data_IF_284832764345
#
_entry.id   IF_284832764345
#
_cell.length_a   1.000
_cell.length_b   1.000
_cell.length_c   1.000
_cell.angle_alpha   90.00
_cell.angle_beta   90.00
_cell.angle_gamma   90.00
#
_symmetry.space_group_name_H-M   'P 1'
#
loop_
_entity.id
_entity.type
_entity.pdbx_description
1 polymer ?
#
# COMPACT_ATOMS: atom_id res chain seq x y z
N UNK A 1 14.86 28.18 23.84
CA UNK A 1 15.26 26.99 24.43
C UNK A 1 14.72 26.23 23.01
N UNK A 2 15.16 25.35 22.24
CA UNK A 2 14.35 25.30 20.64
C UNK A 2 13.68 23.51 21.70
N UNK A 3 12.55 22.85 21.18
CA UNK A 3 12.24 21.52 21.80
C UNK A 3 12.64 20.71 20.98
N UNK A 4 13.15 19.26 22.09
CA UNK A 4 13.46 18.10 21.14
C UNK A 4 12.33 17.12 21.00
N UNK A 5 12.02 17.06 19.97
CA UNK A 5 10.78 15.91 19.42
C UNK A 5 11.06 14.87 18.88
N UNK A 6 10.77 13.85 19.57
CA UNK A 6 10.72 12.31 18.91
C UNK A 6 10.35 12.05 17.40
N UNK A 7 11.02 11.68 17.00
CA UNK A 7 10.66 11.60 15.35
C UNK A 7 10.64 9.95 15.44
N UNK A 8 8.75 9.67 14.82
CA UNK A 8 8.63 8.10 14.53
C UNK A 8 8.10 8.42 13.24
N UNK A 9 8.77 6.79 12.31
CA UNK A 9 7.59 6.81 10.88
C UNK A 9 7.07 5.55 11.27
N UNK A 10 5.83 5.71 10.29
CA UNK A 10 4.83 4.56 10.60
C UNK A 10 4.24 4.20 8.88
N UNK A 11 4.08 3.07 8.64
CA UNK A 11 4.03 2.22 7.62
C UNK A 11 2.19 2.11 7.30
N UNK A 12 2.08 2.71 6.06
CA UNK A 12 0.32 2.24 5.68
C UNK A 12 0.98 1.29 4.10
N UNK A 13 0.71 -0.13 4.39
CA UNK A 13 1.06 -0.98 3.50
C UNK A 13 -0.22 -1.52 3.37
N UNK A 14 -0.40 -1.62 2.04
CA UNK A 14 -1.40 -1.75 1.41
C UNK A 14 -1.28 -3.32 0.53
N UNK A 15 -2.29 -4.02 0.64
CA UNK A 15 -2.22 -5.02 -0.47
C UNK A 15 -3.64 -5.70 -1.03
N UNK A 16 -4.09 -6.34 -2.18
CA UNK A 16 -5.27 -6.71 -2.49
C UNK A 16 -5.05 -8.39 -1.86
N UNK A 17 -5.82 -8.93 -0.95
CA UNK A 17 -6.25 -9.94 -0.61
C UNK A 17 -7.83 -10.53 -1.07
N UNK A 18 -8.06 -11.18 -1.06
CA UNK A 18 -8.80 -12.52 -0.88
C UNK A 18 -10.78 -11.57 -0.77
N UNK A 19 -10.06 -10.87 -2.45
CA UNK A 19 -11.21 -9.52 -3.03
C UNK A 19 -11.70 -8.47 -2.20
N UNK A 20 -10.49 -8.41 -1.19
CA UNK A 20 -10.87 -6.93 -0.85
C UNK A 20 -9.23 -6.16 -0.69
N UNK A 21 -9.43 -4.92 -0.11
CA UNK A 21 -8.36 -4.37 -0.04
C UNK A 21 -7.69 -4.41 1.54
N UNK A 22 -6.57 -4.67 1.67
CA UNK A 22 -6.07 -5.02 3.32
C UNK A 22 -4.97 -4.28 3.47
N UNK A 23 -4.83 -3.91 4.78
CA UNK A 23 -3.39 -3.09 5.29
C UNK A 23 -3.17 -3.94 6.08
N UNK A 24 -1.43 -4.00 6.09
CA UNK A 24 -0.52 -4.45 7.03
C UNK A 24 -0.99 -4.19 8.40
N UNK A 25 -1.13 -4.86 9.69
CA UNK A 25 -1.60 -4.12 10.80
C UNK A 25 -0.65 -5.01 11.75
N UNK A 26 -0.31 -4.86 12.84
CA UNK A 26 -0.10 -5.48 14.24
C UNK A 26 -1.07 -5.22 15.21
N UNK A 27 -1.16 -6.07 16.33
CA UNK A 27 -2.36 -6.04 17.27
C UNK A 27 -0.96 -5.57 18.49
N UNK A 28 -1.11 -4.53 19.16
CA UNK A 28 -0.50 -4.20 20.04
C UNK A 28 -0.68 -4.70 21.38
N UNK A 29 0.27 -5.48 22.22
CA UNK A 29 0.68 -6.29 23.02
C UNK A 29 0.93 -5.41 24.58
N UNK A 30 1.15 -4.18 24.51
CA UNK A 30 2.12 -2.96 25.30
C UNK A 30 1.07 -1.86 25.50
N UNK A 31 0.84 -1.16 26.53
CA UNK A 31 0.19 0.11 26.54
C UNK A 31 0.94 0.93 26.15
N UNK A 32 0.54 2.71 25.33
CA UNK A 32 -1.29 2.56 25.54
C UNK A 32 -1.74 1.82 24.56
N UNK A 33 -3.61 2.02 24.61
CA UNK A 33 -3.97 1.19 23.70
C UNK A 33 -4.13 -0.31 23.37
N UNK A 34 -3.42 -0.67 24.54
CA UNK A 34 -3.26 -2.40 24.27
C UNK A 34 -4.45 -3.08 23.64
N UNK A 35 -4.39 -4.25 22.94
CA UNK A 35 -5.56 -4.94 21.80
C UNK A 35 -5.66 -4.39 20.73
N UNK A 36 -5.30 -3.09 20.77
CA UNK A 36 -5.48 -1.84 19.45
C UNK A 36 -5.02 -2.82 18.63
N UNK A 37 -5.33 -2.63 17.10
CA UNK A 37 -4.53 -2.37 15.67
C UNK A 37 -3.88 -1.34 16.19
N UNK A 38 -2.19 -1.63 14.96
CA UNK A 38 -2.18 -0.19 14.88
C UNK A 38 -0.97 -0.44 13.48
N UNK A 39 -0.68 0.23 12.04
CA UNK A 39 0.19 0.45 11.89
C UNK A 39 1.76 0.01 11.66
N UNK A 40 2.31 -0.37 10.79
CA UNK A 40 3.86 -0.67 11.82
C UNK A 40 4.25 0.08 11.94
N UNK A 41 5.18 0.54 12.89
CA UNK A 41 5.91 2.31 12.74
C UNK A 41 6.92 1.78 14.34
N UNK A 42 7.82 2.65 14.25
CA UNK A 42 9.18 2.94 15.35
C UNK A 42 9.68 4.09 15.22
N UNK A 43 10.60 4.63 16.01
CA UNK A 43 11.48 5.83 16.42
C UNK A 43 12.46 5.63 15.06
N UNK A 44 12.99 6.82 14.71
CA UNK A 44 14.53 6.64 13.70
C UNK A 44 15.59 6.51 14.60
N UNK A 45 16.92 5.85 14.41
CA UNK A 45 17.60 6.55 14.56
C UNK A 45 19.06 7.16 14.17
N UNK A 46 19.57 7.73 15.21
CA UNK A 46 20.52 9.04 15.11
C UNK A 46 21.31 9.01 13.68
N UNK A 47 21.66 7.96 12.75
CA UNK A 47 22.54 7.56 11.96
C UNK A 47 22.05 7.19 10.89
N UNK A 48 20.67 7.22 10.23
CA UNK A 48 19.36 7.02 9.66
C UNK A 48 18.56 7.89 9.41
N UNK A 49 18.67 8.19 7.62
CA UNK A 49 17.30 9.32 7.35
C UNK A 49 16.16 8.25 7.06
N UNK A 50 15.05 9.55 6.73
CA UNK A 50 13.66 8.89 6.84
C UNK A 50 12.99 7.99 6.19
N UNK A 51 13.81 7.82 4.91
CA UNK A 51 13.62 6.47 3.55
C UNK A 51 14.29 5.13 4.48
N UNK A 52 15.34 5.56 4.82
CA UNK A 52 16.44 4.28 5.53
C UNK A 52 15.53 3.75 6.96
N UNK A 53 15.41 4.50 7.94
CA UNK A 53 14.01 4.15 8.62
C UNK A 53 12.81 3.20 8.39
N UNK A 54 12.33 3.45 7.12
CA UNK A 54 11.23 3.33 6.59
C UNK A 54 11.42 2.22 5.83
N UNK A 55 12.61 1.82 5.36
CA UNK A 55 12.83 0.75 5.39
C UNK A 55 12.84 -0.73 6.17
N UNK A 56 13.62 0.01 6.88
CA UNK A 56 14.21 -0.76 8.41
C UNK A 56 13.03 -1.16 9.29
N UNK A 57 12.11 -0.19 9.22
CA UNK A 57 10.37 -0.46 10.02
C UNK A 57 9.82 -1.89 9.07
N UNK A 58 10.44 -1.79 7.67
CA UNK A 58 9.25 -2.14 6.96
C UNK A 58 10.08 -3.86 6.99
N UNK A 59 11.23 -4.10 6.62
CA UNK A 59 11.92 -5.65 7.24
C UNK A 59 11.55 -5.68 8.29
N UNK A 60 12.21 -5.39 9.28
CA UNK A 60 12.10 -5.42 11.23
C UNK A 60 10.79 -5.69 11.80
N UNK A 61 9.69 -4.81 11.15
CA UNK A 61 8.59 -4.57 12.52
C UNK A 61 7.81 -4.97 11.29
N UNK A 62 7.82 -4.98 9.81
CA UNK A 62 6.48 -5.49 9.20
C UNK A 62 6.90 -6.83 8.90
N UNK A 63 8.26 -7.42 8.91
CA UNK A 63 8.72 -8.39 8.39
C UNK A 63 8.82 -8.88 7.24
N UNK A 64 8.80 -8.13 6.20
CA UNK A 64 9.17 -8.33 4.96
C UNK A 64 10.61 -7.51 4.10
N UNK A 65 11.53 -8.43 4.41
CA UNK A 65 13.16 -8.47 4.19
C UNK A 65 13.17 -8.36 2.52
N UNK A 66 13.27 -7.51 1.69
CA UNK A 66 13.77 -7.29 0.71
C UNK A 66 12.34 -7.88 -0.66
N UNK A 67 11.30 -7.57 0.41
CA UNK A 67 10.06 -7.46 -0.55
C UNK A 67 9.97 -6.65 -1.70
N UNK A 68 9.24 -6.72 -2.71
CA UNK A 68 9.09 -5.86 -3.84
C UNK A 68 7.94 -4.80 -3.22
N UNK A 69 8.08 -4.05 -2.18
CA UNK A 69 7.22 -3.49 -1.94
C UNK A 69 7.48 -2.34 -2.44
N UNK A 70 6.91 -1.31 -2.77
CA UNK A 70 7.21 0.42 -3.61
C UNK A 70 6.58 0.93 -2.11
N UNK A 71 7.18 1.99 -1.81
CA UNK A 71 7.78 2.78 -0.54
C UNK A 71 7.78 4.24 -1.01
N UNK A 72 6.85 4.64 -0.87
CA UNK A 72 6.87 6.74 -0.80
C UNK A 72 6.43 7.14 0.65
N UNK A 73 7.03 8.24 0.70
CA UNK A 73 6.95 9.51 1.85
C UNK A 73 4.72 9.56 1.43
N UNK A 74 4.18 9.55 2.32
CA UNK A 74 2.94 9.84 2.44
C UNK A 74 3.00 11.64 3.01
N UNK A 75 3.15 11.56 3.79
CA UNK A 75 2.67 13.02 4.78
C UNK A 75 3.21 12.71 6.25
N UNK A 76 3.68 14.11 6.68
CA UNK A 76 4.31 14.42 8.44
C UNK A 76 3.03 14.62 9.05
N UNK A 77 2.67 13.69 10.55
CA UNK A 77 1.97 13.96 11.26
C UNK A 77 2.24 14.88 12.57
N UNK A 78 1.70 15.87 13.38
CA UNK A 78 2.81 16.46 14.14
C UNK A 78 1.35 17.14 15.50
N UNK A 79 0.05 16.32 14.97
CA UNK A 79 -0.85 17.29 16.20
C UNK A 79 -0.29 16.95 17.51
N UNK A 80 -0.54 17.55 18.76
CA UNK A 80 0.12 17.62 20.02
C UNK A 80 -0.16 16.64 20.93
N UNK A 81 -1.58 16.53 20.62
CA UNK A 81 -2.21 15.15 20.82
C UNK A 81 -2.11 13.50 20.70
N UNK A 82 -1.84 13.50 19.52
CA UNK A 82 -1.31 11.97 18.71
C UNK A 82 -0.69 11.35 19.53
N UNK A 83 -0.22 11.34 20.48
CA UNK A 83 0.47 10.29 21.55
C UNK A 83 0.15 10.95 22.57
N UNK A 84 -0.34 10.23 23.62
CA UNK A 84 -1.15 10.51 25.17
C UNK A 84 0.51 10.70 25.82
N UNK A 85 1.68 9.93 25.41
CA UNK A 85 2.82 10.42 26.60
C UNK A 85 3.88 11.24 26.27
N UNK A 86 3.75 11.93 25.18
CA UNK A 86 4.49 12.96 24.62
C UNK A 86 4.65 13.45 23.11
N UNK A 87 4.90 14.58 22.95
CA UNK A 87 5.18 15.47 21.67
C UNK A 87 5.87 14.19 21.24
N UNK A 88 4.80 14.04 20.00
CA UNK A 88 6.15 13.00 19.02
C UNK A 88 5.56 13.64 17.65
N UNK A 89 6.52 13.71 16.53
CA UNK A 89 6.51 14.40 14.98
C UNK A 89 6.36 12.47 14.08
N UNK A 90 5.14 12.06 13.22
CA UNK A 90 5.05 10.86 12.53
C UNK A 90 5.35 10.87 11.23
N UNK A 91 6.47 10.68 10.41
CA UNK A 91 6.52 10.83 9.20
C UNK A 91 6.13 9.23 8.49
N UNK A 92 4.74 9.53 7.99
CA UNK A 92 4.19 8.28 7.11
C UNK A 92 4.79 8.03 6.00
N UNK A 93 4.56 6.59 5.42
CA UNK A 93 5.26 6.05 4.14
C UNK A 93 4.10 4.96 3.99
N UNK A 94 3.86 5.37 2.50
CA UNK A 94 2.52 4.42 1.86
C UNK A 94 3.74 3.47 0.89
N UNK A 95 3.09 2.57 1.57
CA UNK A 95 3.52 0.89 0.90
C UNK A 95 2.59 0.21 0.33
N UNK A 96 2.73 -0.50 -1.10
CA UNK A 96 1.69 -0.84 -2.26
C UNK A 96 2.56 -2.22 -2.40
N UNK A 97 2.20 -3.32 -2.47
CA UNK A 97 2.84 -4.83 -1.83
C UNK A 97 1.74 -5.39 -3.05
N UNK A 98 2.56 -6.98 -3.52
CA UNK A 98 1.40 -7.75 -3.76
C UNK A 98 1.10 -8.81 -2.83
N UNK A 99 0.14 -9.68 -2.59
CA UNK A 99 -0.32 -10.49 -1.83
C UNK A 99 0.91 -11.23 -0.83
N UNK A 100 1.45 -10.56 -0.21
CA UNK A 100 2.54 -11.31 0.70
C UNK A 100 2.17 -12.03 1.77
N UNK A 101 3.05 -13.14 2.35
CA UNK A 101 2.25 -13.26 3.79
C UNK A 101 2.57 -12.62 4.50
N UNK A 102 1.78 -12.77 5.93
CA UNK A 102 2.61 -11.65 7.09
C UNK A 102 3.20 -12.74 7.98
N UNK A 103 3.98 -11.86 8.55
CA UNK A 103 5.11 -12.29 9.46
C UNK A 103 4.28 -12.76 10.89
N UNK A 104 4.48 -14.35 11.19
CA UNK A 104 3.96 -14.52 12.65
C UNK A 104 4.73 -13.79 13.72
N UNK A 105 6.55 -13.72 13.83
CA UNK A 105 7.59 -13.26 14.76
C UNK A 105 7.35 -12.03 14.37
N UNK A 106 6.71 -11.24 13.63
CA UNK A 106 6.52 -10.16 13.76
C UNK A 106 5.13 -9.51 14.83
N UNK A 107 4.26 -10.25 14.80
CA UNK A 107 2.77 -10.43 15.15
C UNK A 107 2.45 -9.53 14.17
N UNK A 108 2.27 -9.87 13.01
CA UNK A 108 1.63 -8.99 11.75
C UNK A 108 0.52 -9.74 11.15
N UNK A 109 -0.98 -9.30 10.75
CA UNK A 109 -1.62 -9.04 10.13
C UNK A 109 -2.08 -8.24 9.07
N UNK A 110 -2.47 -9.24 8.13
CA UNK A 110 -3.26 -8.32 6.76
C UNK A 110 -5.11 -8.30 6.97
N UNK A 111 -5.37 -7.07 7.46
CA UNK A 111 -6.72 -6.58 7.91
C UNK A 111 -7.57 -6.07 6.32
N UNK A 112 -8.57 -6.33 6.34
CA UNK A 112 -9.57 -5.58 5.44
C UNK A 112 -9.76 -4.20 6.24
N UNK A 113 -9.69 -3.59 5.01
CA UNK A 113 -9.69 -1.81 5.37
C UNK A 113 -11.08 -1.70 6.51
N UNK A 114 -11.80 -2.01 6.05
CA UNK A 114 -13.73 -1.73 6.45
C UNK A 114 -13.27 -2.48 8.05
N UNK A 115 -12.57 -3.82 8.16
CA UNK A 115 -12.60 -4.23 9.75
C UNK A 115 -11.97 -3.00 10.63
N UNK A 116 -10.81 -2.43 10.41
CA UNK A 116 -10.05 -1.42 10.68
C UNK A 116 -10.75 -0.11 11.73
N UNK A 117 -11.74 -0.08 11.85
CA UNK A 117 -12.48 0.94 12.38
C UNK A 117 -11.99 1.95 13.13
N UNK A 118 -11.37 0.94 13.91
CA UNK A 118 -10.66 1.69 15.44
C UNK A 118 -9.32 1.40 15.67
N UNK A 119 -8.23 2.11 15.16
CA UNK A 119 -7.02 2.03 15.89
C UNK A 119 -6.28 2.62 16.79
N UNK A 120 -5.11 2.28 17.40
CA UNK A 120 -4.15 3.17 18.22
C UNK A 120 -3.98 4.14 17.67
N UNK A 121 -3.91 5.29 18.67
CA UNK A 121 -3.29 6.59 18.14
C UNK A 121 -3.83 7.88 17.38
N UNK A 122 -3.33 8.19 16.30
CA UNK A 122 -4.49 8.60 14.95
C UNK A 122 -4.40 7.86 14.15
N UNK A 123 -3.36 6.57 14.00
CA UNK A 123 -3.12 5.92 12.81
C UNK A 123 -4.67 5.11 11.75
N UNK A 124 -5.88 5.60 12.10
CA UNK A 124 -6.74 5.42 11.26
C UNK A 124 -6.78 6.60 10.40
N UNK A 125 -6.79 7.73 10.88
CA UNK A 125 -6.37 8.91 10.31
C UNK A 125 -5.23 8.42 9.13
N UNK A 126 -4.32 7.96 9.60
CA UNK A 126 -3.19 7.90 8.51
C UNK A 126 -3.27 6.72 7.51
N UNK A 127 -3.95 6.05 8.08
CA UNK A 127 -4.12 4.79 7.12
C UNK A 127 -5.43 5.31 6.25
N UNK A 128 -6.42 6.24 6.36
CA UNK A 128 -7.08 6.59 5.46
C UNK A 128 -6.28 7.71 4.43
N UNK A 129 -5.83 8.12 5.05
CA UNK A 129 -5.00 9.39 4.05
C UNK A 129 -3.85 8.52 2.67
N UNK A 130 -3.59 7.27 3.31
CA UNK A 130 -3.08 6.33 2.82
C UNK A 130 -3.49 5.68 1.42
N UNK A 131 -4.89 5.22 1.69
CA UNK A 131 -5.75 4.74 0.88
C UNK A 131 -6.32 5.55 0.05
N UNK A 132 -6.34 6.89 0.30
CA UNK A 132 -7.12 7.74 -0.60
C UNK A 132 -5.60 8.16 -1.57
N UNK A 133 -4.82 8.55 -1.05
CA UNK A 133 -3.22 8.34 -1.88
C UNK A 133 -3.21 7.18 -3.04
N UNK A 134 -2.87 5.99 -2.47
CA UNK A 134 -3.03 4.39 -3.14
C UNK A 134 -4.11 5.24 -4.72
N UNK A 135 -5.26 5.40 -4.10
CA UNK A 135 -6.31 5.32 -4.85
C UNK A 135 -6.06 6.60 -6.53
N UNK A 136 -5.75 7.58 -5.59
CA UNK A 136 -5.71 8.95 -6.81
C UNK A 136 -4.09 8.52 -7.73
N UNK A 137 -3.52 7.58 -6.85
CA UNK A 137 -2.15 7.24 -7.19
C UNK A 137 -2.48 6.74 -8.87
N UNK A 138 -3.04 5.35 -8.66
CA UNK A 138 -3.25 4.68 -9.59
C UNK A 138 -4.42 5.37 -11.37
N UNK A 139 -5.09 6.62 -10.76
CA UNK A 139 -5.59 7.20 -12.12
C UNK A 139 -4.47 7.85 -12.83
N UNK A 140 -3.16 7.89 -12.21
CA UNK A 140 -2.20 8.43 -13.34
C UNK A 140 -0.75 7.79 -13.09
N UNK A 141 -0.48 6.63 -12.90
CA UNK A 141 0.43 6.02 -12.34
C UNK A 141 0.67 4.43 -12.77
N UNK A 142 1.38 3.78 -12.90
CA UNK A 142 1.57 2.37 -13.03
C UNK A 142 1.66 1.84 -11.71
N UNK A 143 1.21 2.60 -10.87
CA UNK A 143 1.80 1.53 -9.89
C UNK A 143 0.10 0.66 -9.15
N UNK A 144 -1.01 0.75 -9.83
CA UNK A 144 -1.73 -0.80 -9.76
C UNK A 144 -1.15 -2.16 -9.89
N UNK A 145 0.34 -1.93 -10.63
CA UNK A 145 1.07 -3.34 -10.96
C UNK A 145 1.59 -3.35 -10.24
N UNK A 146 1.79 -2.52 -8.86
CA UNK A 146 2.64 -3.09 -7.46
C UNK A 146 1.68 -4.27 -6.56
N UNK A 147 0.88 -4.49 -6.62
CA UNK A 147 -0.28 -4.70 -5.95
C UNK A 147 -0.32 -6.55 -6.72
N UNK A 148 0.36 -6.63 -8.05
CA UNK A 148 0.32 -7.72 -9.01
C UNK A 148 1.17 -8.79 -8.58
N UNK A 149 1.51 -9.91 -8.72
CA UNK A 149 2.66 -10.97 -8.46
C UNK A 149 3.53 -10.42 -9.71
N UNK A 150 4.56 -11.06 -9.79
CA UNK A 150 6.34 -10.74 -10.58
C UNK A 150 5.28 -10.91 -12.55
N UNK A 151 4.66 -11.86 -12.44
CA UNK A 151 3.61 -12.15 -14.16
C UNK A 151 2.32 -12.16 -13.35
N UNK A 152 1.30 -11.12 -13.90
CA UNK A 152 -0.22 -11.31 -13.96
C UNK A 152 -0.82 -10.87 -15.19
N UNK A 153 -1.73 -11.62 -15.16
CA UNK A 153 -2.71 -10.97 -16.62
C UNK A 153 -3.66 -9.49 -16.53
N UNK A 154 -4.35 -8.85 -17.70
CA UNK A 154 -4.86 -8.01 -17.86
C UNK A 154 -6.56 -7.94 -17.04
N UNK A 155 -6.88 -8.82 -16.80
CA UNK A 155 -7.83 -9.71 -15.66
C UNK A 155 -7.39 -9.32 -14.35
N UNK A 156 -6.01 -10.01 -13.87
CA UNK A 156 -5.66 -9.25 -12.64
C UNK A 156 -5.51 -8.15 -12.28
N UNK A 157 -4.87 -7.40 -12.72
CA UNK A 157 -4.58 -5.94 -13.11
C UNK A 157 -6.04 -5.09 -12.81
N UNK A 158 -6.99 -6.09 -14.01
CA UNK A 158 -8.16 -4.96 -13.57
C UNK A 158 -9.17 -5.52 -12.54
N UNK A 159 -8.88 -6.75 -11.38
CA UNK A 159 -9.68 -6.89 -10.06
C UNK A 159 -8.77 -6.05 -9.21
N UNK A 160 -7.67 -5.92 -9.37
CA UNK A 160 -6.95 -5.10 -8.41
C UNK A 160 -7.49 -3.38 -8.46
N UNK A 161 -7.56 -3.01 -9.68
CA UNK A 161 -8.12 -0.96 -9.69
C UNK A 161 -9.86 -1.59 -9.23
N UNK A 162 -10.81 -2.56 -9.89
CA UNK A 162 -11.88 -2.47 -9.07
C UNK A 162 -11.84 -2.57 -7.75
N UNK A 163 -10.92 -3.15 -7.04
CA UNK A 163 -10.69 -3.49 -5.17
C UNK A 163 -10.87 -2.03 -4.94
N UNK A 164 -9.37 -1.35 -5.54
CA UNK A 164 -8.90 -0.28 -4.77
C UNK A 164 -9.97 0.65 -5.23
N UNK A 165 -10.30 0.91 -6.38
CA UNK A 165 -11.57 1.71 -6.25
C UNK A 165 -12.85 1.24 -5.77
N UNK A 166 -13.24 0.31 -5.56
CA UNK A 166 -14.50 0.04 -4.96
C UNK A 166 -15.33 0.01 -6.12
N UNK A 167 -15.22 -0.08 -7.26
CA UNK A 167 -16.18 -0.15 -8.73
C UNK A 167 -16.16 -0.78 -9.58
N UNK A 168 -17.32 -1.40 -10.59
CA UNK A 168 -16.84 -2.56 -11.66
C UNK A 168 -16.05 -1.19 -12.69
N UNK A 169 -15.21 -2.20 -13.50
CA UNK A 169 -14.78 -1.23 -15.09
C UNK A 169 -15.11 -2.18 -15.87
N UNK A 170 -15.01 -1.41 -17.06
CA UNK A 170 -15.35 -2.01 -18.37
C UNK A 170 -14.34 -2.88 -18.90
N UNK A 171 -13.73 -4.36 -19.04
CA UNK A 171 -13.13 -5.14 -19.11
C UNK A 171 -12.49 -4.67 -21.02
N UNK A 172 -13.21 -4.54 -21.79
CA UNK A 172 -12.53 -3.94 -23.23
C UNK A 172 -12.09 -2.35 -22.94
N UNK A 173 -12.84 -1.57 -22.27
CA UNK A 173 -11.41 -0.07 -22.32
C UNK A 173 -10.80 -0.25 -21.51
N UNK A 174 -10.61 -0.97 -20.08
CA UNK A 174 -9.64 -1.22 -19.27
C UNK A 174 -8.30 -2.06 -20.53
N UNK A 175 -8.48 -3.00 -20.64
CA UNK A 175 -7.26 -3.62 -21.51
C UNK A 175 -6.68 -2.59 -22.67
N UNK A 176 -8.08 -2.32 -23.31
CA UNK A 176 -7.48 -0.93 -24.39
C UNK A 176 -6.40 -0.36 -23.76
N UNK A 177 -7.37 0.68 -22.33
CA UNK A 177 -6.28 1.73 -21.80
C UNK A 177 -5.12 1.15 -21.30
N UNK A 178 -5.17 -0.09 -21.09
CA UNK A 178 -3.69 -1.04 -20.25
C UNK A 178 -2.30 -1.14 -21.09
N UNK A 179 -2.94 -1.93 -22.42
CA UNK A 179 -2.21 -2.20 -23.34
C UNK A 179 -2.04 -1.41 -24.74
N UNK A 180 -2.51 -0.19 -24.30
CA UNK A 180 -2.11 0.78 -25.61
C UNK A 180 -1.10 1.98 -24.97
N UNK A 181 -1.13 2.11 -23.28
CA UNK A 181 -0.61 3.20 -22.94
C UNK A 181 1.26 2.85 -22.91
N UNK A 182 2.06 3.15 -23.70
CA UNK A 182 3.55 2.87 -23.88
C UNK A 182 4.34 2.67 -21.94
N UNK A 183 4.98 1.62 -22.45
CA UNK A 183 5.58 1.48 -20.93
C UNK A 183 4.56 1.06 -20.13
N UNK A 184 3.72 1.24 -20.06
CA UNK A 184 2.94 0.46 -18.83
C UNK A 184 3.10 -0.63 -18.47
N UNK A 185 2.66 -1.93 -19.45
CA UNK A 185 3.10 -3.26 -19.53
C UNK A 185 3.79 -4.18 -20.29
N UNK A 186 4.78 -4.64 -19.82
CA UNK A 186 5.63 -5.58 -20.88
C UNK A 186 5.16 -6.76 -20.95
N UNK A 187 4.65 -7.04 -22.00
CA UNK A 187 4.13 -9.02 -22.08
C UNK A 187 5.87 -9.40 -22.23
N UNK A 188 5.76 -11.00 -21.36
CA UNK A 188 6.56 -11.78 -21.11
C UNK A 188 6.47 -12.70 -22.28
N UNK A 189 5.57 -12.72 -23.51
CA UNK A 189 5.61 -14.44 -23.91
C UNK A 189 4.69 -15.01 -23.60
N UNK A 190 4.98 -15.43 -22.20
CA UNK A 190 3.43 -16.14 -21.49
C UNK A 190 2.36 -16.20 -21.80
N UNK A 191 1.90 -16.96 -21.13
CA UNK A 191 0.17 -17.67 -21.09
C UNK A 191 -0.21 -18.51 -20.35
N UNK A 192 -1.81 -17.83 -19.76
CA UNK A 192 -2.46 -18.96 -18.55
C UNK A 192 -3.50 -19.31 -19.24
N UNK A 193 -4.27 -20.36 -18.40
CA UNK A 193 -5.48 -20.76 -18.38
C UNK A 193 -5.98 -21.14 -17.74
N UNK A 194 -5.52 -20.66 -16.00
CA UNK A 194 -6.27 -20.52 -14.85
C UNK A 194 -7.30 -19.86 -14.35
N UNK A 195 -8.07 -18.88 -15.34
CA UNK A 195 -9.36 -18.31 -14.98
C UNK A 195 -10.09 -18.89 -16.16
N UNK A 196 -9.50 -20.38 -16.78
CA UNK A 196 -10.44 -21.22 -18.12
C UNK A 196 -10.91 -20.10 -19.24
N UNK A 197 -11.11 -21.00 -20.31
CA UNK A 197 -11.08 -20.06 -21.65
C UNK A 197 -9.91 -20.45 -22.21
N UNK A 198 -9.97 -19.43 -23.13
CA UNK A 198 -8.71 -18.86 -24.06
C UNK A 198 -7.50 -18.77 -23.26
N UNK A 199 -6.50 -19.19 -23.50
CA UNK A 199 -5.07 -18.46 -22.84
C UNK A 199 -5.15 -17.32 -22.82
N UNK A 200 -4.57 -16.45 -21.92
CA UNK A 200 -4.65 -15.24 -21.09
C UNK A 200 -2.91 -14.64 -21.30
N UNK A 201 -2.63 -13.87 -21.89
CA UNK A 201 -1.39 -13.41 -21.70
C UNK A 201 -1.00 -12.92 -20.93
N UNK A 202 0.36 -13.08 -20.28
CA UNK A 202 0.99 -12.93 -19.33
C UNK A 202 1.97 -11.67 -19.31
N UNK A 203 1.82 -10.44 -18.49
CA UNK A 203 2.48 -9.31 -18.26
C UNK A 203 3.37 -9.02 -17.05
N UNK A 204 4.73 -8.04 -17.51
CA UNK A 204 4.81 -7.45 -16.24
C UNK A 204 4.79 -6.03 -16.27
N UNK A 205 5.17 -5.49 -14.67
CA UNK A 205 5.08 -4.02 -14.95
C UNK A 205 6.23 -3.51 -15.59
N UNK A 206 6.12 -2.22 -16.68
CA UNK A 206 6.81 -1.84 -17.49
C UNK A 206 7.16 -0.80 -16.79
N UNK A 207 8.34 -0.12 -17.25
CA UNK A 207 8.78 1.36 -16.44
C UNK A 207 8.64 2.40 -16.80
N UNK A 208 7.01 3.17 -17.48
CA UNK A 208 6.34 4.00 -17.13
C UNK A 208 6.29 4.20 -15.77
N UNK A 209 6.64 5.43 -15.40
CA UNK A 209 6.15 6.01 -13.99
C UNK A 209 4.70 6.60 -14.03
N UNK A 210 4.55 7.22 -14.91
CA UNK A 210 3.02 7.80 -15.23
C UNK A 210 1.99 7.31 -16.68
N UNK A 211 1.00 7.05 -16.44
CA UNK A 211 -0.02 7.18 -17.01
C UNK A 211 -0.83 7.97 -18.19
N UNK A 212 -0.26 7.71 -19.36
CA UNK A 212 -0.88 9.13 -20.05
C UNK A 212 -1.58 8.13 -21.10
N UNK A 213 -3.19 8.81 -21.32
CA UNK A 213 -3.91 10.02 -20.84
C UNK A 213 -4.12 9.07 -19.47
N UNK A 214 -4.27 10.04 -18.59
CA UNK A 214 -4.74 9.16 -17.08
C UNK A 214 -6.09 8.60 -17.22
N UNK A 215 -6.33 7.66 -16.08
CA UNK A 215 -7.35 6.76 -15.81
C UNK A 215 -8.23 7.76 -15.42
N UNK A 216 -9.38 8.86 -15.11
CA UNK A 216 -9.58 9.23 -13.82
C UNK A 216 -10.94 8.53 -13.27
N UNK A 217 -10.70 8.12 -12.32
CA UNK A 217 -11.68 7.61 -10.89
C UNK A 217 -12.58 8.85 -11.19
N UNK A 218 -13.29 8.54 -12.14
CA UNK A 218 -14.91 9.31 -12.05
C UNK A 218 -15.63 9.75 -10.58
N UNK A 219 -15.17 10.81 -9.65
CA UNK A 219 -16.47 11.05 -8.44
C UNK A 219 -17.84 10.81 -8.75
N UNK A 220 -18.16 9.75 -7.65
CA UNK A 220 -19.58 9.75 -7.49
C UNK A 220 -20.04 10.98 -7.57
N UNK A 221 -21.32 11.74 -8.28
CA UNK A 221 -22.20 12.65 -7.82
C UNK A 221 -22.85 12.46 -6.38
#
# INVERSE_FOLDING_TARGET
MVPSIPVSVDLVVLTVRNQALCALVWRRDNPPFLRRWSLPGGFIQLDEDLPAAAHRILAERAGLPGAPVHLEQLQTYGYPDRDPRQRVLSVAYLGLAPDLPASEKAHMSWQPIDSLAVMAFDHRRIMLDGIERARAKLEYTSLGAAFCPPQFTVADLRRVYEIVWGRQLDPRNFHRKVTKAEGFLLETGGTTTRDGGRPAKLYRRGPAELLHPPMLRSLKE
#
